data_IF_436908143530
#
_entry.id   IF_436908143530
#
_cell.length_a   1.000
_cell.length_b   1.000
_cell.length_c   1.000
_cell.angle_alpha   90.00
_cell.angle_beta   90.00
_cell.angle_gamma   90.00
#
_symmetry.space_group_name_H-M   'P 1'
#
loop_
_entity.id
_entity.type
_entity.pdbx_description
1 polymer ?
#
# COMPACT_ATOMS: atom_id res chain seq x y z
N UNK A 1 -15.79 11.65 -29.03
CA UNK A 1 -15.83 10.40 -28.53
C UNK A 1 -15.33 9.13 -29.03
N UNK A 2 -13.94 8.52 -29.26
CA UNK A 2 -13.50 8.25 -30.07
C UNK A 2 -14.02 6.67 -30.22
N UNK A 3 -14.37 5.85 -31.17
CA UNK A 3 -14.81 4.86 -31.29
C UNK A 3 -13.46 3.82 -31.66
N UNK A 4 -13.59 2.93 -30.48
CA UNK A 4 -12.27 1.74 -30.60
C UNK A 4 -12.71 0.62 -30.71
N UNK A 5 -12.06 -0.70 -31.26
CA UNK A 5 -12.31 -1.70 -31.11
C UNK A 5 -11.81 -2.41 -29.87
N UNK A 6 -12.33 -2.93 -29.07
CA UNK A 6 -12.10 -3.79 -27.97
C UNK A 6 -12.30 -5.62 -28.24
N UNK A 7 -11.32 -6.53 -28.71
CA UNK A 7 -11.64 -7.67 -29.20
C UNK A 7 -12.88 -7.91 -30.21
N UNK A 8 -12.84 -7.03 -31.29
CA UNK A 8 -13.72 -6.79 -32.54
C UNK A 8 -14.90 -6.24 -31.89
N UNK A 9 -15.52 -5.64 -30.55
CA UNK A 9 -16.76 -5.06 -30.09
C UNK A 9 -16.11 -3.53 -30.37
N UNK A 10 -17.29 -2.47 -31.19
CA UNK A 10 -17.14 -1.79 -30.87
C UNK A 10 -17.03 -0.92 -29.30
N UNK A 11 -16.69 0.12 -29.08
CA UNK A 11 -16.90 1.27 -27.64
C UNK A 11 -16.49 2.37 -27.47
N UNK A 12 -17.21 3.44 -27.45
CA UNK A 12 -17.05 4.77 -27.18
C UNK A 12 -16.28 5.45 -25.54
N UNK A 13 -15.21 5.48 -26.35
CA UNK A 13 -14.20 6.03 -24.88
C UNK A 13 -14.30 7.22 -24.85
N UNK A 14 -13.35 8.04 -23.75
CA UNK A 14 -13.30 9.02 -23.85
C UNK A 14 -11.84 9.37 -24.72
N UNK A 15 -11.81 10.55 -24.88
CA UNK A 15 -10.35 11.11 -25.77
C UNK A 15 -9.19 11.27 -24.05
N UNK A 16 -9.60 10.86 -23.05
CA UNK A 16 -8.38 11.05 -21.54
C UNK A 16 -8.65 9.60 -21.75
N UNK A 17 -9.05 9.19 -21.70
CA UNK A 17 -8.77 7.04 -21.38
C UNK A 17 -7.86 6.83 -22.39
N UNK A 18 -7.26 5.93 -21.22
CA UNK A 18 -5.84 4.84 -21.92
C UNK A 18 -6.63 3.82 -22.18
N UNK A 19 -5.92 2.70 -22.75
CA UNK A 19 -6.80 1.72 -23.38
C UNK A 19 -6.76 0.52 -22.19
N UNK A 20 -6.00 1.02 -21.10
CA UNK A 20 -6.87 0.03 -20.08
C UNK A 20 -7.90 0.49 -18.91
N UNK A 21 -8.22 2.07 -18.91
CA UNK A 21 -9.13 2.35 -18.46
C UNK A 21 -10.81 2.60 -19.60
N UNK A 22 -10.21 2.31 -20.33
CA UNK A 22 -11.35 2.19 -21.51
C UNK A 22 -11.47 0.75 -22.11
N UNK A 23 -10.86 -0.64 -21.50
CA UNK A 23 -11.00 -1.96 -21.54
C UNK A 23 -12.09 -1.74 -20.09
N UNK A 24 -11.53 -1.34 -19.43
CA UNK A 24 -11.97 -1.68 -17.86
C UNK A 24 -13.61 -1.08 -17.96
N UNK A 25 -13.64 0.23 -18.69
CA UNK A 25 -15.34 0.94 -18.43
C UNK A 25 -15.95 -0.39 -19.82
N UNK A 26 -15.52 -0.84 -20.67
CA UNK A 26 -16.07 -2.12 -21.41
C UNK A 26 -16.19 -3.32 -20.59
N UNK A 27 -15.86 -3.32 -19.42
CA UNK A 27 -16.70 -4.67 -18.71
C UNK A 27 -15.00 -5.77 -18.85
N UNK A 28 -14.39 -5.40 -19.75
CA UNK A 28 -12.71 -6.14 -20.01
C UNK A 28 -12.10 -6.24 -18.42
N UNK A 29 -11.17 -6.96 -18.71
CA UNK A 29 -9.28 -7.41 -17.57
C UNK A 29 -8.86 -7.48 -18.74
N UNK A 30 -7.34 -6.29 -17.85
CA UNK A 30 -5.95 -6.17 -17.98
C UNK A 30 -5.35 -6.75 -16.98
N UNK A 31 -4.55 -7.53 -16.29
CA UNK A 31 -3.56 -7.52 -15.16
C UNK A 31 -2.67 -6.23 -15.70
N UNK A 32 -2.38 -5.99 -14.28
CA UNK A 32 -1.07 -4.71 -13.96
C UNK A 32 -0.47 -4.93 -12.59
N UNK A 33 0.38 -4.67 -12.35
CA UNK A 33 1.49 -4.52 -11.58
C UNK A 33 1.74 -3.32 -11.01
N UNK A 34 2.71 -2.24 -11.82
CA UNK A 34 2.91 -1.50 -11.85
C UNK A 34 1.97 -0.10 -11.68
N UNK A 35 0.77 -0.66 -12.38
CA UNK A 35 -0.39 0.61 -12.50
C UNK A 35 -1.27 0.42 -11.16
N UNK A 36 -1.50 1.81 -10.73
CA UNK A 36 -2.30 1.90 -9.58
C UNK A 36 -2.54 2.95 -9.94
N UNK A 37 -4.47 3.22 -9.69
CA UNK A 37 -5.11 4.60 -9.22
C UNK A 37 -6.47 4.65 -8.62
N UNK A 38 -5.53 5.43 -7.49
CA UNK A 38 -6.88 5.55 -6.29
C UNK A 38 -7.31 7.11 -6.65
N UNK A 39 -8.44 6.64 -7.26
CA UNK A 39 -9.36 8.03 -7.80
C UNK A 39 -9.75 8.62 -7.10
N UNK A 40 -10.25 8.76 -5.55
CA UNK A 40 -10.95 9.13 -4.52
C UNK A 40 -10.17 10.37 -3.85
N UNK A 41 -8.48 9.91 -4.27
CA UNK A 41 -7.44 10.77 -3.65
C UNK A 41 -6.45 11.24 -4.88
N UNK A 42 -7.11 11.31 -6.00
CA UNK A 42 -6.24 11.50 -6.82
C UNK A 42 -5.11 11.84 -7.15
N UNK A 43 -4.32 9.71 -6.90
CA UNK A 43 -3.16 9.18 -6.74
C UNK A 43 -3.02 8.45 -8.35
N UNK A 44 -1.99 8.36 -8.36
CA UNK A 44 -1.71 7.32 -9.58
C UNK A 44 -0.76 7.01 -10.00
N UNK A 45 0.27 5.51 -10.08
CA UNK A 45 1.31 5.30 -10.92
C UNK A 45 1.49 4.95 -11.56
N UNK A 46 1.50 4.99 -13.11
CA UNK A 46 1.95 4.27 -14.26
C UNK A 46 3.08 4.35 -15.10
N UNK A 47 4.37 3.65 -14.03
CA UNK A 47 5.39 4.01 -14.92
C UNK A 47 5.89 2.99 -16.05
N UNK A 48 4.78 2.36 -16.30
CA UNK A 48 4.95 1.54 -17.19
C UNK A 48 5.87 0.14 -17.28
N UNK A 49 6.85 -0.01 -16.17
CA UNK A 49 7.57 -0.65 -15.99
C UNK A 49 7.63 -2.28 -16.21
N UNK A 50 6.74 -2.68 -15.28
CA UNK A 50 5.78 -3.93 -15.55
C UNK A 50 5.91 -5.06 -16.20
N UNK A 51 5.26 -4.03 -17.37
CA UNK A 51 4.78 -4.83 -18.93
C UNK A 51 3.49 -5.85 -19.00
N UNK A 52 3.37 -5.98 -17.76
CA UNK A 52 2.47 -6.76 -17.07
C UNK A 52 1.11 -6.45 -18.11
N UNK A 53 0.49 -5.47 -18.29
CA UNK A 53 -0.34 -5.22 -19.07
C UNK A 53 0.00 -4.50 -21.12
N UNK A 54 0.64 -5.33 -21.24
CA UNK A 54 0.65 -5.17 -22.79
C UNK A 54 -0.22 -5.52 -23.67
N UNK A 55 -0.54 -5.60 -24.27
CA UNK A 55 -1.79 -5.32 -25.71
C UNK A 55 -1.22 -5.34 -27.07
N UNK A 56 -2.09 -6.06 -28.03
CA UNK A 56 -2.02 -5.67 -29.53
C UNK A 56 -2.63 -4.54 -29.62
N UNK A 57 -2.44 -3.70 -30.39
CA UNK A 57 -3.33 -2.61 -31.54
C UNK A 57 -2.89 -3.27 -32.81
N UNK A 58 -3.79 -3.31 -33.58
CA UNK A 58 -3.35 -3.45 -34.96
C UNK A 58 -3.37 -2.13 -36.11
N UNK A 59 -2.08 -2.64 -36.65
CA UNK A 59 -1.71 -1.75 -37.54
C UNK A 59 -0.12 -1.20 -36.36
N UNK A 60 0.42 -1.65 -35.55
CA UNK A 60 1.16 -1.58 -34.69
C UNK A 60 1.69 -2.81 -34.78
N UNK A 61 3.82 -2.54 -35.24
CA UNK A 61 4.08 -3.84 -35.49
C UNK A 61 4.72 -4.49 -33.62
N UNK A 62 4.60 -3.38 -32.69
CA UNK A 62 4.85 -4.24 -31.71
C UNK A 62 3.83 -4.20 -30.74
N UNK A 63 4.06 -4.50 -29.47
CA UNK A 63 2.82 -4.66 -28.32
C UNK A 63 2.53 -3.38 -27.44
N UNK A 64 1.70 -2.77 -27.27
CA UNK A 64 1.44 -1.80 -26.47
C UNK A 64 1.20 -1.77 -24.87
N UNK A 65 1.93 -1.23 -24.15
CA UNK A 65 1.40 -0.93 -23.11
C UNK A 65 0.08 -0.53 -22.75
N UNK A 66 -0.93 -0.96 -22.03
CA UNK A 66 -2.70 -0.34 -22.10
C UNK A 66 -2.51 0.72 -21.05
N UNK A 67 -1.58 0.85 -19.70
CA UNK A 67 -1.82 1.46 -18.33
C UNK A 67 -1.34 3.14 -19.30
N UNK A 68 -0.54 3.21 -20.24
CA UNK A 68 -0.22 4.71 -20.80
C UNK A 68 -0.46 4.84 -21.88
N UNK A 69 -1.38 3.77 -22.94
CA UNK A 69 -1.39 4.41 -24.16
C UNK A 69 -2.52 4.72 -24.43
N UNK A 70 -2.80 5.97 -24.94
CA UNK A 70 -4.11 6.83 -25.08
C UNK A 70 -4.75 5.90 -25.85
N UNK A 71 -6.56 5.86 -25.99
CA UNK A 71 -7.09 5.56 -27.22
C UNK A 71 -7.43 6.92 -28.69
N UNK A 72 -7.56 6.38 -29.67
CA UNK A 72 -7.91 7.16 -31.05
C UNK A 72 -9.19 6.53 -31.48
N UNK A 73 -9.15 7.40 -32.25
CA UNK A 73 -10.45 6.77 -33.16
C UNK A 73 -10.28 5.45 -34.32
N UNK A 74 -11.30 4.74 -34.01
CA UNK A 74 -10.95 3.93 -34.93
C UNK A 74 -9.63 2.55 -34.48
N UNK A 75 -9.00 3.00 -33.24
CA UNK A 75 -7.99 2.18 -32.58
C UNK A 75 -9.00 0.69 -32.36
N UNK A 76 -8.07 -0.55 -33.17
CA UNK A 76 -8.54 -1.72 -32.61
C UNK A 76 -7.83 -2.66 -31.87
N UNK A 77 -7.88 -3.36 -30.94
CA UNK A 77 -6.94 -3.95 -29.52
C UNK A 77 -7.19 -5.65 -29.24
N UNK A 78 -6.72 -6.16 -29.35
CA UNK A 78 -6.44 -7.51 -28.93
C UNK A 78 -6.09 -7.07 -27.97
N UNK A 79 -6.73 -8.04 -26.20
CA UNK A 79 -6.52 -8.24 -24.68
C UNK A 79 -5.73 -9.34 -24.89
N UNK A 80 -6.23 -10.28 -25.64
CA UNK A 80 -6.14 -11.81 -25.28
C UNK A 80 -5.25 -12.52 -26.64
N UNK A 81 -5.06 -11.53 -27.38
CA UNK A 81 -3.51 -12.33 -28.35
C UNK A 81 -2.59 -13.16 -28.05
N UNK A 82 -2.55 -14.22 -28.74
CA UNK A 82 -1.22 -15.12 -28.17
C UNK A 82 0.30 -14.16 -27.73
N UNK A 83 0.25 -13.01 -29.01
CA UNK A 83 1.47 -12.48 -28.76
C UNK A 83 1.46 -11.35 -27.23
N UNK A 84 0.71 -11.28 -27.17
CA UNK A 84 -0.04 -10.32 -26.10
C UNK A 84 0.20 -11.13 -24.47
N UNK A 85 -0.32 -12.23 -24.40
CA UNK A 85 -0.37 -13.31 -23.63
C UNK A 85 1.02 -14.02 -23.14
N UNK A 86 1.51 -14.01 -24.00
CA UNK A 86 3.44 -14.60 -24.09
C UNK A 86 4.47 -13.89 -23.86
N UNK A 87 3.70 -12.13 -23.90
CA UNK A 87 4.82 -11.27 -23.71
C UNK A 87 4.71 -10.65 -22.26
N UNK A 88 3.00 -11.07 -21.38
CA UNK A 88 2.87 -10.82 -20.33
C UNK A 88 3.44 -12.12 -19.86
N UNK A 89 3.60 -13.42 -19.77
CA UNK A 89 4.02 -14.30 -18.62
C UNK A 89 5.31 -14.07 -18.94
N UNK A 90 5.96 -13.52 -19.65
CA UNK A 90 7.84 -13.85 -20.30
C UNK A 90 8.08 -12.51 -19.20
N UNK A 91 6.94 -11.22 -19.38
CA UNK A 91 7.44 -10.16 -18.22
C UNK A 91 7.18 -10.56 -16.59
N UNK A 92 6.50 -11.48 -15.89
CA UNK A 92 6.28 -11.70 -14.78
C UNK A 92 7.36 -12.72 -14.50
N UNK A 93 7.63 -14.27 -15.79
CA UNK A 93 8.75 -14.85 -15.51
C UNK A 93 9.67 -14.32 -15.05
N UNK A 94 10.48 -13.44 -15.96
CA UNK A 94 11.48 -12.12 -15.40
C UNK A 94 11.59 -11.63 -13.93
N UNK A 95 10.53 -11.19 -13.88
CA UNK A 95 9.87 -10.54 -12.07
C UNK A 95 10.44 -12.14 -11.58
N UNK A 96 9.54 -12.61 -11.80
CA UNK A 96 9.85 -14.12 -10.74
C UNK A 96 11.29 -14.77 -10.60
N UNK A 97 12.04 -14.52 -11.79
CA UNK A 97 13.38 -15.08 -11.77
C UNK A 97 14.63 -14.83 -10.50
N UNK A 98 14.20 -13.21 -10.50
CA UNK A 98 14.51 -12.40 -9.32
C UNK A 98 14.18 -12.30 -8.05
N UNK A 99 12.80 -13.03 -7.86
CA UNK A 99 11.80 -13.05 -6.83
C UNK A 99 11.78 -14.05 -6.22
N UNK A 100 12.32 -14.19 -4.58
CA UNK A 100 12.61 -15.39 -3.59
C UNK A 100 11.10 -16.22 -3.60
N UNK A 101 11.04 -17.46 -4.16
CA UNK A 101 10.14 -18.34 -4.43
C UNK A 101 9.48 -18.86 -2.66
N UNK A 102 9.99 -18.20 -1.92
CA UNK A 102 9.16 -19.11 -0.21
C UNK A 102 7.68 -18.46 0.38
N UNK A 103 6.93 -18.33 -0.42
CA UNK A 103 5.35 -17.99 -0.52
C UNK A 103 4.61 -18.44 0.83
N UNK A 104 5.28 -20.10 1.02
CA UNK A 104 4.36 -20.35 2.01
C UNK A 104 5.06 -19.57 3.65
N UNK A 105 6.30 -19.04 3.79
CA UNK A 105 6.18 -18.25 4.67
C UNK A 105 5.95 -16.36 4.91
N UNK A 106 5.90 -16.08 3.61
CA UNK A 106 5.43 -14.95 3.63
C UNK A 106 4.30 -14.37 4.06
N UNK A 107 4.34 -13.18 4.95
CA UNK A 107 3.44 -12.64 5.27
C UNK A 107 2.17 -12.30 4.51
N UNK A 108 2.43 -11.55 2.83
CA UNK A 108 1.22 -11.71 1.77
C UNK A 108 0.78 -13.17 1.37
N UNK A 109 1.28 -13.97 1.79
CA UNK A 109 0.79 -15.54 0.86
C UNK A 109 -0.77 -15.73 0.93
N UNK A 110 -1.15 -15.63 -0.16
CA UNK A 110 -3.03 -15.32 -0.45
C UNK A 110 -3.29 -14.39 -1.30
N UNK A 111 -2.73 -13.08 -0.25
CA UNK A 111 -3.31 -11.67 -0.55
C UNK A 111 -1.58 -11.22 -1.68
N UNK A 112 -1.22 -11.92 -1.98
CA UNK A 112 -0.01 -11.28 -2.85
C UNK A 112 -0.34 -10.95 -4.47
N UNK A 113 -0.17 -10.11 -5.19
CA UNK A 113 -0.69 -9.55 -6.55
C UNK A 113 -0.10 -10.17 -7.55
N UNK A 114 1.28 -10.36 -7.28
CA UNK A 114 2.23 -11.12 -8.01
C UNK A 114 1.95 -12.55 -8.30
N UNK A 115 1.73 -13.19 -6.76
CA UNK A 115 1.25 -14.89 -7.07
C UNK A 115 0.20 -14.78 -7.81
N UNK A 116 -0.80 -14.13 -7.42
CA UNK A 116 -2.23 -13.71 -8.52
C UNK A 116 -1.94 -14.13 -10.14
N UNK A 117 -1.33 -13.28 -10.41
CA UNK A 117 -1.00 -12.79 -11.84
C UNK A 117 -0.45 -13.95 -12.83
N UNK A 118 0.47 -14.52 -11.63
CA UNK A 118 1.37 -15.77 -11.52
C UNK A 118 0.96 -16.68 -11.62
N UNK A 119 -0.46 -17.47 -11.32
CA UNK A 119 -1.55 -18.14 -11.47
C UNK A 119 -2.39 -18.03 -12.44
N UNK A 120 -2.92 -16.38 -12.56
CA UNK A 120 -3.84 -16.59 -13.90
C UNK A 120 -3.25 -16.73 -14.88
N UNK A 121 -1.78 -16.49 -15.54
CA UNK A 121 -0.86 -16.91 -16.09
C UNK A 121 -0.77 -18.01 -16.53
N UNK A 122 -1.02 -18.53 -15.61
CA UNK A 122 -0.57 -20.52 -15.71
C UNK A 122 0.66 -20.48 -15.58
N UNK A 123 1.79 -19.63 -15.27
CA UNK A 123 3.14 -19.98 -14.79
C UNK A 123 3.68 -20.97 -13.56
N UNK A 124 3.73 -22.15 -14.39
CA UNK A 124 3.70 -23.25 -13.80
C UNK A 124 5.64 -23.68 -13.56
N UNK A 125 6.29 -23.77 -14.36
CA UNK A 125 7.79 -23.42 -14.25
C UNK A 125 8.10 -22.25 -14.67
N UNK A 126 9.41 -21.77 -14.64
CA UNK A 126 10.44 -20.45 -14.42
C UNK A 126 11.59 -20.75 -15.58
N UNK A 127 11.60 -20.46 -16.77
CA UNK A 127 12.96 -21.11 -17.68
C UNK A 127 14.11 -20.10 -17.27
N UNK A 128 14.05 -18.87 -16.66
CA UNK A 128 14.93 -17.80 -16.66
C UNK A 128 15.73 -18.20 -15.02
N UNK A 129 16.79 -18.95 -15.35
CA UNK A 129 17.83 -18.68 -13.87
C UNK A 129 18.77 -18.25 -14.27
N UNK A 130 19.38 -17.38 -13.04
CA UNK A 130 20.11 -16.61 -12.78
C UNK A 130 20.71 -15.97 -11.88
N UNK A 131 21.30 -14.97 -11.51
CA UNK A 131 21.84 -14.01 -10.42
C UNK A 131 20.61 -13.29 -9.68
N UNK A 132 20.50 -13.71 -8.26
CA UNK A 132 19.44 -12.88 -7.85
C UNK A 132 20.19 -12.20 -6.83
N UNK A 133 18.98 -11.11 -6.85
CA UNK A 133 19.25 -9.88 -6.26
C UNK A 133 19.54 -10.06 -4.48
N UNK A 134 20.08 -9.96 -3.64
CA UNK A 134 19.99 -9.92 -2.33
C UNK A 134 20.62 -8.95 -1.34
N UNK A 135 19.62 -8.41 -0.57
CA UNK A 135 19.73 -6.94 -0.15
C UNK A 135 19.41 -7.43 1.97
N UNK A 136 20.13 -7.11 2.64
CA UNK A 136 19.99 -7.20 3.79
C UNK A 136 18.08 -6.64 4.22
N UNK A 137 17.53 -7.17 5.24
CA UNK A 137 16.28 -6.97 5.90
C UNK A 137 16.14 -5.98 6.46
N UNK A 138 15.10 -4.51 6.45
CA UNK A 138 15.50 -3.52 7.22
C UNK A 138 13.89 -4.01 8.27
N UNK A 139 14.17 -3.78 9.92
CA UNK A 139 12.94 -4.12 10.74
C UNK A 139 12.79 -3.01 11.27
N UNK A 140 11.84 -2.31 11.83
CA UNK A 140 11.86 -1.20 12.56
C UNK A 140 10.40 -1.97 13.94
N UNK A 141 10.01 -1.00 14.01
CA UNK A 141 9.19 -1.03 15.44
C UNK A 141 7.56 -1.47 14.73
N UNK A 142 7.41 -0.70 13.65
CA UNK A 142 6.18 -0.56 12.64
C UNK A 142 6.23 -1.01 11.26
N UNK A 143 7.27 -1.28 10.97
CA UNK A 143 7.27 -1.55 9.30
C UNK A 143 9.13 -3.09 9.34
N UNK A 144 8.44 -3.96 8.46
CA UNK A 144 9.14 -4.81 7.97
C UNK A 144 9.12 -4.57 6.51
N UNK A 145 10.45 -4.06 5.96
CA UNK A 145 11.45 -4.06 4.63
C UNK A 145 12.18 -4.85 4.43
N UNK A 146 11.74 -5.90 3.09
CA UNK A 146 12.46 -7.08 2.30
C UNK A 146 12.66 -6.54 1.07
N UNK A 147 13.66 -5.69 0.63
CA UNK A 147 13.69 -5.49 -0.36
C UNK A 147 13.99 -6.70 -1.80
N UNK A 148 14.38 -7.83 -1.14
CA UNK A 148 14.72 -9.32 -2.06
C UNK A 148 13.35 -9.10 -2.75
N UNK A 149 12.02 -9.08 -2.00
CA UNK A 149 10.76 -9.17 -2.54
C UNK A 149 10.35 -7.88 -3.68
N UNK A 150 10.95 -7.00 -3.59
CA UNK A 150 10.72 -5.48 -4.64
C UNK A 150 10.84 -5.93 -6.06
N UNK A 151 9.43 -5.74 -6.44
CA UNK A 151 9.47 -5.67 -8.10
C UNK A 151 9.85 -4.42 -8.67
N UNK A 152 9.97 -3.30 -7.85
CA UNK A 152 10.57 -1.99 -8.45
C UNK A 152 9.44 -1.36 -9.45
N UNK A 153 8.22 -1.77 -8.52
CA UNK A 153 6.84 -1.24 -9.65
C UNK A 153 6.36 0.10 -8.80
N UNK A 154 7.42 0.93 -7.88
CA UNK A 154 7.07 2.64 -7.93
C UNK A 154 5.70 2.59 -6.99
N UNK A 155 4.86 1.96 -6.56
CA UNK A 155 3.67 1.90 -5.88
C UNK A 155 4.11 3.19 -4.58
N UNK A 156 4.76 2.24 -3.63
CA UNK A 156 5.30 2.90 -2.50
C UNK A 156 5.77 4.27 -2.15
N UNK A 157 6.88 4.35 -3.43
CA UNK A 157 7.88 5.80 -3.85
C UNK A 157 6.27 6.94 -3.99
N UNK A 158 5.61 6.31 -4.81
CA UNK A 158 4.56 7.63 -5.61
C UNK A 158 3.50 8.11 -4.14
N UNK A 159 3.07 6.62 -3.27
CA UNK A 159 2.30 6.99 -2.18
C UNK A 159 3.28 7.46 -1.14
N UNK A 160 4.32 7.43 -0.52
CA UNK A 160 5.63 8.38 0.25
C UNK A 160 5.77 9.60 -0.35
N UNK A 161 5.56 9.97 -1.79
CA UNK A 161 6.74 10.86 -2.11
C UNK A 161 5.37 12.14 -2.42
N UNK A 162 4.63 11.47 -3.46
CA UNK A 162 3.28 12.35 -4.07
C UNK A 162 2.50 12.95 -2.64
N UNK A 163 1.77 11.71 -2.33
CA UNK A 163 0.71 11.70 -1.55
C UNK A 163 1.19 12.29 0.08
N UNK A 164 1.74 10.92 0.52
CA UNK A 164 2.13 11.83 2.56
C UNK A 164 3.18 12.82 2.14
N UNK A 165 4.05 13.26 1.44
CA UNK A 165 5.00 14.56 1.01
C UNK A 165 6.27 14.35 2.05
N UNK A 166 6.57 12.46 2.42
CA UNK A 166 7.49 12.80 3.66
C UNK A 166 8.81 12.36 2.69
N UNK A 167 8.86 11.58 1.24
CA UNK A 167 10.14 11.70 0.77
C UNK A 167 11.46 10.58 1.05
N UNK A 168 10.62 9.51 1.79
CA UNK A 168 11.67 8.49 2.27
C UNK A 168 11.76 7.44 1.24
N UNK A 169 10.88 6.98 0.34
CA UNK A 169 11.29 6.19 -0.58
C UNK A 169 11.81 6.58 -2.19
N UNK A 170 13.02 5.97 -2.46
CA UNK A 170 13.35 6.30 -4.27
C UNK A 170 13.61 4.94 -4.38
N UNK A 171 13.96 4.92 -5.84
CA UNK A 171 14.77 3.69 -7.03
C UNK A 171 16.04 4.64 -6.76
N UNK A 172 17.09 3.81 -6.20
CA UNK A 172 18.22 3.79 -5.95
C UNK A 172 19.12 2.85 -6.63
N UNK A 173 20.28 2.75 -7.30
CA UNK A 173 21.45 2.43 -7.98
C UNK A 173 20.73 1.96 -9.52
N UNK A 174 21.07 1.24 -10.41
CA UNK A 174 20.55 0.56 -11.76
C UNK A 174 21.18 -0.64 -12.17
N UNK A 175 20.64 -1.48 -12.64
CA UNK A 175 20.92 -2.94 -12.83
C UNK A 175 20.52 -3.81 -11.70
N UNK A 176 20.92 -4.71 -11.91
CA UNK A 176 21.15 -5.61 -10.62
C UNK A 176 20.76 -4.57 -8.79
N UNK A 177 21.45 -3.85 -8.99
CA UNK A 177 21.50 -3.65 -7.59
C UNK A 177 20.32 -2.55 -8.00
N UNK A 178 19.28 -2.11 -8.84
CA UNK A 178 18.35 -1.20 -8.59
C UNK A 178 17.40 -1.53 -7.96
N UNK A 179 17.08 -0.67 -6.69
CA UNK A 179 15.81 -1.63 -5.58
C UNK A 179 15.31 -0.10 -5.01
N UNK A 180 14.00 0.22 -4.58
CA UNK A 180 13.45 1.40 -3.68
C UNK A 180 13.63 0.86 -2.11
N UNK A 181 14.54 2.27 -2.12
CA UNK A 181 15.30 2.29 -0.59
C UNK A 181 15.09 3.86 -0.12
N UNK A 182 15.61 3.79 1.07
CA UNK A 182 15.86 5.55 1.80
C UNK A 182 17.11 5.79 1.34
N UNK A 183 17.53 6.89 1.29
CA UNK A 183 18.75 7.89 1.17
C UNK A 183 19.92 6.93 1.93
N UNK A 184 20.82 6.76 1.08
CA UNK A 184 22.18 6.14 1.68
C UNK A 184 21.91 5.08 2.27
N UNK A 185 20.78 3.82 1.93
CA UNK A 185 20.56 2.86 2.46
C UNK A 185 20.36 2.83 3.65
N UNK A 186 20.10 3.84 4.34
CA UNK A 186 19.46 4.05 6.07
C UNK A 186 18.10 3.23 6.53
N UNK A 187 18.47 2.44 7.77
CA UNK A 187 16.92 1.62 8.10
C UNK A 187 16.16 3.06 8.70
N UNK A 188 15.17 2.65 7.83
CA UNK A 188 13.80 3.23 8.23
C UNK A 188 13.54 3.96 9.84
N UNK A 189 14.29 3.40 10.85
CA UNK A 189 14.32 4.12 11.82
C UNK A 189 15.39 5.52 12.47
N UNK A 190 16.16 5.28 11.35
CA UNK A 190 17.32 6.38 11.21
C UNK A 190 16.95 7.39 10.47
N UNK A 191 15.83 6.93 9.68
CA UNK A 191 15.52 8.28 8.46
C UNK A 191 14.07 9.53 8.75
N UNK A 192 13.58 10.43 7.80
CA UNK A 192 12.55 11.03 8.28
C UNK A 192 11.31 9.90 8.08
N UNK A 193 11.58 9.07 8.00
CA UNK A 193 9.67 8.06 8.02
C UNK A 193 9.05 8.47 9.08
N UNK A 194 7.66 8.38 9.10
CA UNK A 194 6.96 8.81 10.24
C UNK A 194 5.50 7.40 10.26
N UNK A 195 6.69 6.71 9.70
CA UNK A 195 5.92 5.09 9.88
C UNK A 195 4.44 5.05 9.53
N UNK A 196 3.95 5.69 9.01
CA UNK A 196 2.12 6.05 8.19
C UNK A 196 1.57 4.42 7.87
N UNK A 197 2.39 3.73 7.35
CA UNK A 197 2.17 2.81 6.68
C UNK A 197 1.60 2.56 5.07
N UNK A 198 1.58 3.52 4.66
CA UNK A 198 0.97 4.15 3.71
C UNK A 198 1.57 3.50 2.29
N UNK A 199 2.99 3.27 2.36
CA UNK A 199 3.79 2.38 1.42
C UNK A 199 3.43 1.38 1.75
N UNK A 200 2.98 0.54 2.90
CA UNK A 200 2.77 -1.17 3.01
C UNK A 200 1.04 -1.29 2.32
N UNK A 201 0.20 -0.16 2.54
CA UNK A 201 -0.78 -0.51 1.83
C UNK A 201 -0.72 -0.95 0.49
N UNK A 202 0.38 -0.19 -0.31
CA UNK A 202 0.11 -0.08 -1.44
C UNK A 202 0.82 -1.10 -2.49
N UNK A 203 1.88 -2.15 -1.40
CA UNK A 203 2.54 -2.87 -1.97
C UNK A 203 2.27 -3.99 -2.58
N UNK A 204 2.27 -4.53 -3.63
CA UNK A 204 1.28 -5.38 -4.40
C UNK A 204 2.64 -6.64 -3.70
N UNK A 205 3.35 -7.07 -3.40
CA UNK A 205 3.95 -8.10 -2.60
C UNK A 205 4.58 -7.86 -1.30
N UNK A 206 4.99 -8.96 -1.06
CA UNK A 206 5.69 -8.91 0.86
C UNK A 206 7.19 -8.48 1.02
N UNK A 207 7.54 -6.91 0.06
CA UNK A 207 8.37 -6.02 0.04
C UNK A 207 8.51 -5.18 0.83
N UNK A 208 7.09 -4.88 1.62
CA UNK A 208 6.71 -3.76 2.70
C UNK A 208 5.71 -4.40 3.73
N UNK A 209 5.81 -4.89 4.76
CA UNK A 209 4.66 -5.50 5.54
C UNK A 209 5.28 -5.19 6.89
N UNK A 210 3.79 -4.65 7.69
CA UNK A 210 3.31 -4.49 9.01
C UNK A 210 4.51 -5.59 10.10
N UNK A 211 4.88 -4.75 10.92
CA UNK A 211 5.26 -5.66 12.32
C UNK A 211 4.42 -6.83 12.80
N UNK A 212 4.40 -7.82 12.63
CA UNK A 212 3.36 -8.51 13.48
C UNK A 212 3.85 -9.01 14.81
N UNK A 213 3.14 -8.65 15.84
CA UNK A 213 3.27 -8.91 17.28
C UNK A 213 2.24 -9.70 17.69
N UNK A 214 1.51 -10.89 16.84
CA UNK A 214 0.99 -11.87 17.37
C UNK A 214 1.19 -12.88 18.01
N UNK A 215 2.50 -13.36 18.21
CA UNK A 215 3.63 -14.62 18.81
C UNK A 215 3.98 -13.59 20.54
N UNK A 216 3.92 -12.64 20.33
CA UNK A 216 4.18 -12.11 21.60
C UNK A 216 3.13 -11.49 22.32
N UNK A 217 1.64 -11.32 21.76
CA UNK A 217 0.36 -10.84 22.04
C UNK A 217 0.01 -12.98 22.58
N UNK A 218 0.20 -13.77 21.89
CA UNK A 218 -0.30 -15.03 22.31
C UNK A 218 0.94 -15.57 23.75
N UNK A 219 2.26 -14.83 24.04
CA UNK A 219 2.94 -15.47 25.02
C UNK A 219 2.36 -14.75 26.52
N UNK A 220 1.78 -13.37 26.14
CA UNK A 220 1.04 -12.65 27.31
C UNK A 220 -0.17 -13.33 27.50
N UNK A 221 -1.32 -13.64 26.61
CA UNK A 221 -2.55 -14.26 26.89
C UNK A 221 -2.29 -15.52 27.73
N UNK A 222 -0.85 -16.56 27.01
CA UNK A 222 -0.86 -17.43 28.08
C UNK A 222 -0.03 -17.23 29.27
N UNK A 223 -0.10 -16.42 29.67
CA UNK A 223 0.48 -15.83 31.12
C UNK A 223 -0.11 -15.82 32.47
N UNK A 224 -0.54 -16.51 32.58
CA UNK A 224 -1.17 -16.71 34.13
C UNK A 224 -1.49 -15.60 34.75
N UNK A 225 -0.05 -15.15 35.20
CA UNK A 225 0.42 -13.77 36.07
C UNK A 225 0.03 -12.77 35.74
N UNK A 226 -0.47 -12.86 34.29
CA UNK A 226 -1.28 -11.08 33.66
C UNK A 226 -2.42 -11.10 33.88
N UNK A 227 -2.97 -9.90 33.83
CA UNK A 227 -4.26 -9.30 33.54
C UNK A 227 -4.16 -9.03 32.37
N UNK A 228 -4.33 -9.39 30.69
CA UNK A 228 -4.11 -9.36 29.75
C UNK A 228 -5.53 -8.46 29.48
N UNK A 229 -5.14 -7.24 28.63
CA UNK A 229 -6.08 -5.76 28.35
C UNK A 229 -6.44 -5.78 27.01
N UNK A 230 -6.85 -5.62 26.38
CA UNK A 230 -6.52 -4.77 24.94
C UNK A 230 -8.08 -3.86 25.07
N UNK A 231 -7.36 -2.90 24.04
CA UNK A 231 -8.15 -1.90 23.43
C UNK A 231 -7.89 -1.59 21.86
N UNK A 232 -9.29 -1.75 21.19
CA UNK A 232 -9.91 -0.96 19.76
C UNK A 232 -9.97 0.19 19.58
N UNK A 233 -9.07 0.64 18.53
CA UNK A 233 -9.31 1.63 17.92
C UNK A 233 -10.44 1.80 17.00
N UNK A 234 -11.12 3.07 16.86
CA UNK A 234 -12.44 3.87 16.52
C UNK A 234 -12.09 2.51 15.02
N UNK A 235 -11.73 2.82 14.11
CA UNK A 235 -12.05 2.24 13.07
C UNK A 235 -11.70 1.14 12.70
N UNK A 236 -10.78 -0.21 13.60
CA UNK A 236 -11.06 -1.45 13.36
C UNK A 236 -12.70 -2.06 13.54
N UNK A 237 -13.39 -1.42 13.71
CA UNK A 237 -14.80 -1.83 14.31
C UNK A 237 -15.39 -2.07 12.78
N UNK A 238 -14.80 -1.13 11.78
CA UNK A 238 -15.81 -0.49 10.73
C UNK A 238 -15.63 -1.84 10.00
N UNK A 239 -14.12 -1.57 9.11
CA UNK A 239 -13.04 -1.78 8.48
C UNK A 239 -12.81 -3.79 8.47
N UNK A 240 -13.17 -4.09 9.89
CA UNK A 240 -12.66 -5.79 10.31
C UNK A 240 -13.55 -6.24 9.78
N UNK A 241 -14.61 -5.66 9.00
CA UNK A 241 -15.41 -7.25 8.67
C UNK A 241 -15.17 -7.58 7.12
N UNK A 242 -14.47 -6.72 6.54
CA UNK A 242 -14.08 -6.69 5.29
C UNK A 242 -13.04 -8.17 4.81
N UNK A 243 -12.53 -8.38 5.90
CA UNK A 243 -11.63 -9.19 5.87
C UNK A 243 -12.74 -10.92 5.92
N UNK A 244 -13.90 -10.94 6.35
CA UNK A 244 -14.82 -11.62 6.65
C UNK A 244 -15.75 -11.72 5.23
N UNK A 245 -15.40 -10.71 4.67
CA UNK A 245 -16.44 -10.82 3.44
C UNK A 245 -17.95 -10.10 3.43
N UNK A 246 -17.92 -9.63 4.46
CA UNK A 246 -19.00 -8.05 4.34
C UNK A 246 -18.26 -7.18 3.39
N UNK A 247 -19.60 -6.26 3.11
CA UNK A 247 -19.59 -4.89 2.72
C UNK A 247 -18.68 -3.46 3.13
N UNK A 248 -17.88 -3.02 2.39
CA UNK A 248 -17.46 -1.89 3.06
C UNK A 248 -17.60 -1.32 4.44
N UNK A 249 -17.58 -1.09 5.42
CA UNK A 249 -17.94 -0.06 6.19
C UNK A 249 -19.17 -0.83 7.57
N UNK A 250 -19.19 -2.33 7.17
CA UNK A 250 -20.38 -3.11 8.03
C UNK A 250 -19.92 -2.80 9.56
N UNK A 251 -20.34 -2.50 10.29
CA UNK A 251 -19.94 -2.51 11.33
C UNK A 251 -20.12 -3.76 12.50
N UNK A 252 -19.21 -4.62 12.71
CA UNK A 252 -18.59 -5.30 13.46
C UNK A 252 -18.35 -5.35 15.36
N UNK A 253 -18.53 -4.06 15.96
CA UNK A 253 -17.73 -3.98 17.49
C UNK A 253 -18.41 -4.78 18.00
N UNK A 254 -19.63 -5.44 18.15
CA UNK A 254 -20.34 -6.65 19.12
C UNK A 254 -19.61 -7.99 18.57
N UNK A 255 -19.23 -8.51 17.55
CA UNK A 255 -18.58 -9.39 17.30
C UNK A 255 -16.82 -9.08 17.78
N UNK A 256 -16.41 -8.48 17.68
CA UNK A 256 -15.01 -8.14 17.34
C UNK A 256 -14.38 -8.48 18.73
N UNK A 257 -15.25 -7.61 20.20
CA UNK A 257 -15.71 -7.93 21.15
C UNK A 257 -15.58 -9.34 21.75
N UNK A 258 -16.54 -9.78 21.13
CA UNK A 258 -16.67 -11.31 21.43
C UNK A 258 -15.64 -12.04 21.31
N UNK A 259 -15.05 -11.77 20.02
CA UNK A 259 -13.68 -12.94 19.68
C UNK A 259 -13.26 -12.73 20.71
N UNK A 260 -12.33 -11.51 21.00
CA UNK A 260 -11.48 -10.62 21.84
C UNK A 260 -12.05 -11.43 22.92
N UNK A 261 -12.72 -11.77 23.85
CA UNK A 261 -12.64 -12.34 25.16
C UNK A 261 -12.82 -14.07 24.60
N UNK A 262 -13.05 -14.81 23.45
CA UNK A 262 -13.05 -15.79 22.86
C UNK A 262 -11.78 -16.47 23.24
N UNK A 263 -10.74 -15.44 22.57
CA UNK A 263 -9.04 -15.51 22.53
C UNK A 263 -8.42 -15.35 23.68
N UNK A 264 -9.41 -15.11 25.06
CA UNK A 264 -8.94 -14.93 26.17
C UNK A 264 -8.27 -13.69 26.63
N UNK A 265 -8.42 -12.81 26.48
CA UNK A 265 -8.49 -11.34 26.37
C UNK A 265 -9.55 -11.04 28.19
N UNK A 266 -8.98 -10.92 29.33
CA UNK A 266 -9.65 -10.65 30.75
C UNK A 266 -10.53 -9.54 30.22
N UNK A 267 -9.79 -8.56 29.65
CA UNK A 267 -10.84 -7.32 29.55
C UNK A 267 -10.80 -6.40 28.28
N UNK A 268 -11.86 -6.11 27.58
CA UNK A 268 -12.08 -5.18 26.23
C UNK A 268 -12.65 -4.17 26.82
N UNK A 269 -11.81 -2.96 26.22
CA UNK A 269 -11.35 -2.06 26.47
C UNK A 269 -11.73 -1.17 24.89
N UNK A 270 -12.35 0.04 24.58
CA UNK A 270 -12.72 1.33 23.88
C UNK A 270 -11.34 2.20 23.51
N UNK A 271 -11.07 2.32 22.42
CA UNK A 271 -9.88 3.36 22.42
C UNK A 271 -10.76 4.70 22.70
N UNK A 272 -11.88 4.91 22.10
CA UNK A 272 -13.00 5.67 22.06
C UNK A 272 -13.00 6.42 23.18
N UNK A 273 -12.82 5.74 24.45
CA UNK A 273 -12.95 6.63 26.11
C UNK A 273 -11.66 7.56 26.40
N UNK A 274 -10.61 6.64 25.89
CA UNK A 274 -9.24 7.11 25.69
C UNK A 274 -9.30 9.20 24.60
N UNK A 275 -9.96 8.92 23.60
CA UNK A 275 -10.32 9.77 22.80
C UNK A 275 -11.47 10.84 23.60
N UNK A 276 -12.43 10.32 23.90
CA UNK A 276 -13.22 11.36 24.99
C UNK A 276 -12.48 12.33 26.08
N UNK A 277 -11.54 11.66 26.84
CA UNK A 277 -10.24 12.15 27.47
C UNK A 277 -9.72 12.88 26.95
N UNK A 278 -9.21 12.65 25.66
CA UNK A 278 -8.23 13.46 24.76
C UNK A 278 -9.07 14.85 24.06
N UNK A 279 -10.21 14.69 23.84
CA UNK A 279 -10.97 16.01 23.62
C UNK A 279 -10.87 16.83 25.38
N UNK A 280 -11.16 16.47 26.14
CA UNK A 280 -11.62 17.23 27.10
C UNK A 280 -10.43 18.26 27.45
N UNK A 281 -9.03 17.69 27.45
CA UNK A 281 -7.98 18.12 27.69
C UNK A 281 -7.96 19.07 26.34
N UNK A 282 -7.68 18.60 25.30
CA UNK A 282 -7.42 19.04 23.69
C UNK A 282 -8.33 20.44 23.90
N UNK A 283 -9.76 20.61 24.18
CA UNK A 283 -10.99 21.70 24.39
C UNK A 283 -10.19 22.48 25.59
N UNK A 284 -9.70 22.17 26.56
CA UNK A 284 -9.83 22.93 27.71
C UNK A 284 -8.61 23.53 27.23
N UNK A 285 -7.24 23.29 26.76
CA UNK A 285 -6.29 24.05 26.67
C UNK A 285 -6.44 24.66 25.08
N UNK A 286 -7.12 24.31 24.37
CA UNK A 286 -7.70 25.38 23.12
C UNK A 286 -8.18 26.43 23.78
N UNK A 287 -9.40 26.48 24.33
CA UNK A 287 -10.37 27.46 25.16
C UNK A 287 -8.95 28.30 26.22
N UNK A 288 -8.18 27.90 26.54
CA UNK A 288 -7.21 28.59 27.73
C UNK A 288 -6.39 29.84 26.53
N UNK A 289 -5.82 28.98 25.23
CA UNK A 289 -4.97 29.73 24.49
C UNK A 289 -5.91 30.68 23.64
N UNK A 290 -6.99 30.61 23.47
CA UNK A 290 -8.11 31.30 22.89
C UNK A 290 -7.89 32.27 24.22
N UNK A 291 -8.55 32.49 24.90
CA UNK A 291 -8.68 33.29 25.90
C UNK A 291 -7.81 34.10 26.56
N UNK A 292 -6.13 33.62 26.23
CA UNK A 292 -4.97 34.31 27.18
C UNK A 292 -4.20 34.87 25.88
N UNK A 293 -4.34 34.92 24.70
CA UNK A 293 -3.80 35.14 23.66
C UNK A 293 -2.38 34.09 23.61
N UNK A 294 -2.37 32.50 23.65
CA UNK A 294 -1.69 31.67 23.26
C UNK A 294 -1.22 31.20 22.21
N UNK A 295 -0.43 30.50 21.90
CA UNK A 295 0.41 30.21 20.38
C UNK A 295 -1.07 29.37 19.23
N UNK A 296 -1.37 30.04 18.56
CA UNK A 296 -1.86 29.32 17.36
C UNK A 296 -1.59 29.43 16.15
N UNK A 297 -2.58 28.66 15.39
CA UNK A 297 -3.65 27.53 15.84
C UNK A 297 -2.39 26.39 16.46
N UNK A 298 -3.72 25.94 17.18
CA UNK A 298 -3.62 24.75 17.70
C UNK A 298 -3.65 23.76 16.85
N UNK A 299 -2.74 22.61 16.96
CA UNK A 299 -1.88 21.52 16.04
C UNK A 299 -2.50 19.78 16.90
N UNK A 300 -3.60 19.10 16.49
CA UNK A 300 -4.01 17.69 17.23
C UNK A 300 -2.19 17.24 17.67
N UNK A 301 -2.23 15.87 18.65
CA UNK A 301 -1.30 15.51 18.77
C UNK A 301 -1.40 13.82 18.85
N UNK A 302 -2.64 13.20 19.12
CA UNK A 302 -2.98 12.02 18.57
C UNK A 302 -2.02 11.04 17.40
N UNK A 303 -1.91 11.69 16.30
CA UNK A 303 -1.56 11.15 15.36
C UNK A 303 0.19 10.74 15.33
N UNK A 304 0.67 9.31 15.57
CA UNK A 304 1.92 9.78 15.59
C UNK A 304 2.98 9.95 14.62
N UNK A 305 1.73 9.86 13.10
CA UNK A 305 2.83 9.99 12.08
C UNK A 305 2.80 11.47 11.92
N UNK A 306 1.48 11.79 12.31
CA UNK A 306 1.72 13.55 11.82
C UNK A 306 3.12 14.11 12.83
N UNK A 307 2.32 14.01 14.60
CA UNK A 307 4.07 14.42 15.37
C UNK A 307 5.38 14.11 14.51
N UNK A 308 5.72 12.68 14.19
CA UNK A 308 7.06 12.25 13.55
C UNK A 308 7.02 13.64 12.36
N UNK A 309 5.92 13.48 11.40
CA UNK A 309 6.41 14.35 10.07
C UNK A 309 6.54 15.65 10.90
N UNK A 310 5.79 16.39 11.97
CA UNK A 310 6.42 17.43 12.25
C UNK A 310 8.10 17.63 13.04
N UNK A 311 8.41 16.88 14.09
CA UNK A 311 9.81 16.55 14.48
C UNK A 311 10.62 16.43 13.21
N UNK A 312 10.58 15.68 12.26
CA UNK A 312 11.49 15.68 11.37
C UNK A 312 11.37 17.21 9.84
N UNK A 313 10.05 17.81 9.38
CA UNK A 313 9.72 18.66 8.34
C UNK A 313 10.23 20.09 9.52
N UNK A 314 9.84 20.19 10.07
CA UNK A 314 9.82 21.44 10.93
C UNK A 314 9.83 21.72 12.15
N UNK A 315 11.23 21.37 12.17
CA UNK A 315 12.04 21.47 13.46
C UNK A 315 12.78 22.66 14.72
N UNK A 316 12.15 23.66 13.75
CA UNK A 316 12.24 24.79 14.33
C UNK A 316 11.67 25.87 14.89
N UNK A 317 10.05 25.52 14.77
CA UNK A 317 9.30 25.64 16.03
C UNK A 317 7.88 25.69 15.90
N UNK A 318 7.56 24.83 15.00
CA UNK A 318 5.91 24.53 14.59
C UNK A 318 5.41 23.34 16.05
N UNK A 319 6.67 22.75 16.76
CA UNK A 319 5.88 21.98 17.97
C UNK A 319 5.70 22.90 19.05
N UNK A 320 5.84 24.43 19.19
CA UNK A 320 5.09 24.86 19.80
C UNK A 320 3.31 24.89 19.99
N UNK A 321 2.91 24.63 18.72
CA UNK A 321 1.68 24.76 18.07
C UNK A 321 1.06 23.46 18.56
N UNK A 322 1.40 22.65 18.74
CA UNK A 322 0.95 20.91 19.47
C UNK A 322 0.10 21.28 20.64
N UNK A 323 -0.75 20.30 21.17
CA UNK A 323 -1.31 20.44 22.16
C UNK A 323 -0.26 19.56 23.25
N UNK A 324 -0.44 19.97 24.35
CA UNK A 324 0.84 19.02 25.53
C UNK A 324 1.54 19.62 25.47
N UNK A 325 2.56 20.92 24.84
CA UNK A 325 3.67 21.18 26.17
C UNK A 325 3.35 21.69 27.50
N UNK A 326 3.97 20.32 28.21
CA UNK A 326 4.66 20.95 29.60
C UNK A 326 6.03 21.52 29.28
N UNK A 327 5.69 22.66 29.34
CA UNK A 327 7.32 23.59 29.73
C UNK A 327 8.00 23.02 31.01
#
# INVERSE_FOLDING_TARGET
MPKVYINDHEFEASEKDTVLTAVQKFGGYIPTLCYMNLKDINIENKPSSCRVCMVEIEGRRTLAPACTTPVFEGMKVKTHSRMAVEARRTAVQLLLSDHPQDCLKCPKNGDCELQKIASELNIVNNPYLGKTSNYDLDISAAIIRDPNKCIMCRRCETMCNEFQTVGVLSAIDRGFGAVVKPSFDMPLEETTCTFCGQCVAVCPTGALVERSYIDEVWKELENEEKHVVVQTAPAVRVALAEEFGYEPGTISTGKLVGALKLMGFDKVFDTNFGADLTIMEEATEFKERLENGGFLPMLTSCCPGWVKFIEHQFPDGSLSNMVDRID
#
